data_IF_380760351983
#
_entry.id   IF_380760351983
#
_cell.length_a   1.000
_cell.length_b   1.000
_cell.length_c   1.000
_cell.angle_alpha   90.00
_cell.angle_beta   90.00
_cell.angle_gamma   90.00
#
_symmetry.space_group_name_H-M   'P 1'
#
loop_
_entity.id
_entity.type
_entity.pdbx_description
1 polymer ?
#
# COMPACT_ATOMS: atom_id res chain seq x y z
N UNK A 1 13.33 25.89 -1.16
CA UNK A 1 13.92 24.73 -2.22
C UNK A 1 12.85 23.19 -1.36
N UNK A 2 12.13 23.07 -2.52
CA UNK A 2 11.10 21.84 -2.52
C UNK A 2 11.85 20.60 -3.36
N UNK A 3 12.24 19.63 -2.33
CA UNK A 3 13.12 18.43 -3.25
C UNK A 3 11.85 17.55 -3.82
N UNK A 4 11.62 17.66 -4.87
CA UNK A 4 11.09 16.78 -5.97
C UNK A 4 11.41 15.07 -5.75
N UNK A 5 11.25 14.27 -5.38
CA UNK A 5 11.18 12.87 -5.27
C UNK A 5 11.00 12.43 -6.39
N UNK A 6 11.85 12.18 -7.62
CA UNK A 6 11.68 11.38 -8.82
C UNK A 6 12.08 9.50 -8.46
N UNK A 7 10.74 9.19 -7.95
CA UNK A 7 10.83 7.83 -8.08
C UNK A 7 10.81 7.21 -9.20
N UNK A 8 11.61 6.76 -10.15
CA UNK A 8 11.34 5.84 -11.07
C UNK A 8 12.01 4.63 -10.70
N UNK A 9 10.93 3.21 -10.45
CA UNK A 9 10.77 2.53 -10.31
C UNK A 9 9.75 1.05 -10.87
N UNK A 10 10.11 0.68 -11.85
CA UNK A 10 8.84 -0.34 -12.52
C UNK A 10 8.30 -0.82 -11.44
N UNK A 11 7.62 -0.87 -11.01
CA UNK A 11 7.05 -1.51 -8.90
C UNK A 11 6.22 -0.80 -8.49
N UNK A 12 5.29 -0.93 -8.04
CA UNK A 12 4.21 -0.13 -7.58
C UNK A 12 4.47 0.07 -5.85
N UNK A 13 4.87 0.92 -5.18
CA UNK A 13 4.65 1.02 -4.13
C UNK A 13 3.38 1.26 -3.14
N UNK A 14 2.57 0.49 -2.55
CA UNK A 14 1.53 0.70 -1.95
C UNK A 14 1.51 1.16 -0.38
N UNK A 15 1.01 2.03 -0.11
CA UNK A 15 0.74 2.86 1.19
C UNK A 15 -0.59 1.88 2.21
N UNK A 16 0.15 1.24 3.67
CA UNK A 16 -1.12 0.71 3.42
C UNK A 16 -1.48 0.91 5.12
N UNK A 17 -3.15 0.91 5.05
CA UNK A 17 -3.40 0.82 6.75
C UNK A 17 -3.67 -0.52 7.69
N UNK A 18 -4.10 -0.45 8.69
CA UNK A 18 -4.27 -0.84 9.58
C UNK A 18 -4.24 -2.37 9.53
N UNK A 19 -3.03 -3.04 10.31
CA UNK A 19 -3.30 -4.56 10.39
C UNK A 19 -4.44 -5.02 11.21
N UNK A 20 -5.04 -5.67 10.79
CA UNK A 20 -6.37 -6.63 11.79
C UNK A 20 -5.65 -7.75 12.51
N UNK A 21 -6.68 -7.87 13.71
CA UNK A 21 -5.71 -9.24 14.60
C UNK A 21 -5.62 -10.38 13.95
N UNK A 22 -4.41 -10.99 14.15
CA UNK A 22 -3.98 -12.37 13.80
C UNK A 22 -3.82 -11.95 11.98
N UNK A 23 -3.84 -10.84 11.54
CA UNK A 23 -3.26 -10.43 10.12
C UNK A 23 -1.86 -10.26 10.19
N UNK A 24 -1.04 -11.29 8.58
CA UNK A 24 0.44 -10.39 8.61
C UNK A 24 0.28 -9.73 7.31
N UNK A 25 1.57 -9.13 7.36
CA UNK A 25 1.78 -7.73 6.98
C UNK A 25 1.26 -8.03 4.93
N UNK A 26 1.65 -8.86 4.89
CA UNK A 26 1.13 -9.54 3.05
C UNK A 26 -0.14 -9.75 3.10
N UNK A 27 -0.74 -10.34 4.19
CA UNK A 27 -1.77 -10.47 4.20
C UNK A 27 -2.98 -8.87 4.19
N UNK A 28 -2.91 -8.29 4.74
CA UNK A 28 -3.73 -7.01 4.68
C UNK A 28 -2.94 -6.02 3.60
N UNK A 29 -1.45 -5.79 3.06
CA UNK A 29 -1.13 -5.42 1.76
C UNK A 29 -1.96 -5.87 0.13
N UNK A 30 -2.16 -7.74 0.89
CA UNK A 30 -3.38 -8.12 -0.47
C UNK A 30 -4.63 -7.60 -0.55
N UNK A 31 -5.17 -7.85 0.79
CA UNK A 31 -6.51 -6.92 1.17
C UNK A 31 -6.40 -5.70 1.01
N UNK A 32 -5.61 -4.72 0.73
CA UNK A 32 -5.54 -3.48 0.85
C UNK A 32 -5.84 -3.08 -0.88
N UNK A 33 -4.74 -3.61 -1.75
CA UNK A 33 -4.54 -3.30 -2.59
C UNK A 33 -5.43 -3.25 -3.30
N UNK A 34 -6.48 -4.46 -2.89
CA UNK A 34 -8.31 -5.02 -3.49
C UNK A 34 -8.61 -3.44 -3.27
N UNK A 35 -9.01 -3.36 -1.96
CA UNK A 35 -9.62 -2.78 -1.51
C UNK A 35 -9.53 -1.44 -2.34
N UNK A 36 -7.85 -0.41 -2.00
CA UNK A 36 -8.09 0.59 -2.11
C UNK A 36 -7.80 0.74 -4.42
N UNK A 37 -7.51 -0.17 -4.77
CA UNK A 37 -7.25 -0.09 -6.62
C UNK A 37 -8.31 -1.25 -7.46
N UNK A 38 -8.67 -2.31 -6.66
CA UNK A 38 -9.54 -3.28 -7.27
C UNK A 38 -8.63 -4.15 -7.87
N UNK A 39 -7.59 -4.38 -7.25
CA UNK A 39 -6.54 -5.89 -8.18
C UNK A 39 -6.78 -6.98 -6.92
N UNK A 40 -7.22 -8.05 -7.27
CA UNK A 40 -7.20 -8.97 -6.25
C UNK A 40 -5.91 -9.79 -6.43
N UNK A 41 -4.40 -9.88 -5.70
CA UNK A 41 -3.70 -10.57 -5.58
C UNK A 41 -3.52 -11.45 -4.04
N UNK A 42 -3.09 -12.40 -3.83
CA UNK A 42 -2.52 -12.81 -2.43
C UNK A 42 -1.67 -12.95 -1.89
N UNK A 43 -1.55 -12.71 -0.48
CA UNK A 43 -0.15 -12.89 0.11
C UNK A 43 0.75 -13.52 -0.56
N UNK A 44 0.65 -14.43 -1.01
CA UNK A 44 1.61 -15.35 -1.65
C UNK A 44 2.62 -14.37 -3.13
N UNK A 45 1.87 -14.12 -3.91
CA UNK A 45 1.91 -13.08 -4.87
C UNK A 45 2.77 -11.74 -4.69
N UNK A 46 2.61 -11.79 -3.71
CA UNK A 46 3.85 -10.51 -3.02
C UNK A 46 5.33 -11.41 -3.07
N UNK A 47 6.16 -10.47 -3.40
CA UNK A 47 7.33 -9.95 -3.12
C UNK A 47 7.89 -9.15 -1.88
N UNK A 48 8.50 -9.68 -0.62
CA UNK A 48 9.10 -8.73 0.16
C UNK A 48 9.57 -9.11 1.50
N UNK A 49 9.09 -8.45 2.38
CA UNK A 49 9.37 -7.45 2.73
C UNK A 49 10.58 -6.56 1.84
N UNK A 50 10.68 -5.45 0.83
CA UNK A 50 11.81 -4.61 0.26
C UNK A 50 11.84 -3.78 0.99
N UNK A 51 11.02 -2.75 1.86
CA UNK A 51 11.49 -2.17 3.07
C UNK A 51 10.63 -1.80 3.85
N UNK A 52 10.82 -1.50 4.88
CA UNK A 52 9.87 -1.31 6.39
C UNK A 52 10.50 0.21 7.18
N UNK A 53 9.74 0.62 7.21
CA UNK A 53 9.32 2.15 7.37
C UNK A 53 8.69 2.30 8.66
N UNK A 54 9.37 3.21 10.10
CA UNK A 54 8.57 3.68 10.98
C UNK A 54 7.90 5.09 10.63
N UNK A 55 6.76 5.37 10.63
CA UNK A 55 6.18 6.96 10.19
C UNK A 55 5.58 7.42 11.83
N UNK A 56 5.90 8.63 11.52
CA UNK A 56 5.16 9.49 12.71
C UNK A 56 4.45 10.56 12.27
N UNK A 57 3.04 10.66 12.71
CA UNK A 57 2.07 11.53 12.15
C UNK A 57 1.05 12.19 12.99
N UNK A 58 0.02 13.53 12.72
CA UNK A 58 -0.39 14.02 13.74
C UNK A 58 -1.92 13.44 12.33
N UNK A 59 -3.17 13.15 12.66
CA UNK A 59 -4.49 13.46 12.23
C UNK A 59 -5.62 13.40 13.13
N UNK A 60 -6.72 14.06 12.85
CA UNK A 60 -7.38 14.34 13.72
C UNK A 60 -7.26 15.17 15.35
N UNK A 61 -5.81 15.35 15.21
CA UNK A 61 -5.60 15.82 16.80
C UNK A 61 -4.90 14.80 17.76
N UNK A 62 -4.85 13.06 17.12
CA UNK A 62 -4.26 12.06 17.94
C UNK A 62 -2.52 12.16 17.08
N UNK A 63 -1.96 11.75 17.82
CA UNK A 63 -0.46 11.44 17.23
C UNK A 63 -0.28 9.93 16.75
N UNK A 64 0.30 9.59 16.09
CA UNK A 64 -0.03 8.21 15.16
C UNK A 64 2.11 7.84 14.82
N UNK A 65 1.99 6.72 15.66
CA UNK A 65 3.01 5.96 15.43
C UNK A 65 3.61 4.53 14.45
N UNK A 66 2.82 4.95 13.04
CA UNK A 66 2.93 3.81 12.20
C UNK A 66 3.86 3.03 11.60
N UNK A 67 3.80 1.27 11.72
CA UNK A 67 5.01 0.61 11.43
C UNK A 67 4.63 0.00 9.69
N UNK A 68 5.49 -0.41 8.93
CA UNK A 68 4.78 -0.57 7.37
C UNK A 68 6.35 -0.88 6.96
N UNK A 69 5.52 -2.16 6.30
CA UNK A 69 6.08 -2.99 5.10
C UNK A 69 6.13 -2.84 4.18
N UNK A 70 7.10 -3.09 2.84
CA UNK A 70 6.70 -2.26 1.85
C UNK A 70 6.86 -3.65 0.38
N UNK A 71 6.13 -3.96 -0.24
CA UNK A 71 6.03 -5.47 -0.92
C UNK A 71 5.99 -5.24 -2.24
N UNK A 72 6.35 -6.05 -3.61
CA UNK A 72 6.36 -5.56 -5.00
C UNK A 72 5.31 -7.11 -5.46
N UNK A 73 4.78 -6.62 -6.09
CA UNK A 73 4.05 -7.49 -7.32
C UNK A 73 4.58 -7.40 -8.22
N UNK A 74 4.56 -8.30 -9.13
CA UNK A 74 4.27 -8.09 -10.72
C UNK A 74 2.98 -8.49 -11.37
N UNK A 75 2.48 -7.14 -12.01
CA UNK A 75 1.22 -7.63 -12.92
C UNK A 75 1.12 -7.24 -14.44
N UNK A 76 0.80 -8.22 -15.06
CA UNK A 76 0.64 -7.57 -16.75
C UNK A 76 -0.40 -6.10 -16.36
N UNK A 77 -0.34 -5.50 -17.83
CA UNK A 77 -0.99 -4.19 -17.36
C UNK A 77 -2.10 -4.16 -17.42
N UNK A 78 -2.52 -3.42 -15.80
CA UNK A 78 -3.83 -3.09 -15.03
C UNK A 78 -4.55 -1.73 -15.04
N UNK A 79 -5.41 -1.60 -14.69
CA UNK A 79 -5.78 -0.44 -14.48
C UNK A 79 -6.79 -0.18 -13.31
N UNK A 80 -6.73 0.99 -12.47
CA UNK A 80 -7.46 0.69 -11.29
C UNK A 80 -8.95 1.30 -11.50
N UNK A 81 -9.52 0.43 -11.02
CA UNK A 81 -11.00 0.69 -10.98
C UNK A 81 -11.96 0.17 -9.71
N UNK A 82 -10.99 0.85 -8.56
CA UNK A 82 -12.36 0.93 -7.34
C UNK A 82 -12.67 2.54 -7.20
N UNK A 83 -13.62 2.91 -6.28
CA UNK A 83 -14.22 4.03 -6.04
C UNK A 83 -13.19 4.98 -5.67
N UNK A 84 -11.87 5.02 -5.02
CA UNK A 84 -11.09 5.46 -4.72
C UNK A 84 -10.45 6.09 -5.89
N UNK A 85 -10.41 5.64 -7.02
CA UNK A 85 -9.53 6.40 -8.22
C UNK A 85 -10.60 6.84 -9.32
N UNK A 86 -11.61 6.25 -9.51
CA UNK A 86 -12.58 5.67 -10.48
C UNK A 86 -13.60 7.15 -10.41
N UNK A 87 -13.74 7.79 -8.94
CA UNK A 87 -14.90 9.03 -8.89
C UNK A 87 -16.13 7.82 -8.67
N UNK A 88 -17.26 8.77 -7.96
CA UNK A 88 -18.59 7.57 -7.95
C UNK A 88 -18.95 7.65 -9.28
N UNK A 89 -19.75 6.49 -9.50
CA UNK A 89 -20.45 6.18 -10.87
C UNK A 89 -21.27 7.14 -11.02
#
# INVERSE_FOLDING_TARGET
>A
MSHEVQARAAGRVLLLDALAEGETYAEAAARELREETGLALTAADLRGPVWTEVSEFSFNGVHYRQQQEFYVARVDRWEPNSPRFCGPS
#
